data_IF_219136442126
#
_entry.id   IF_219136442126
#
_cell.length_a   1.000
_cell.length_b   1.000
_cell.length_c   1.000
_cell.angle_alpha   90.00
_cell.angle_beta   90.00
_cell.angle_gamma   90.00
#
_symmetry.space_group_name_H-M   'P 1'
#
loop_
_entity.id
_entity.type
_entity.pdbx_description
1 polymer ?
#
# COMPACT_ATOMS: atom_id res chain seq x y z
N UNK A 1 -12.22 19.89 -14.34
CA UNK A 1 -12.07 19.26 -14.93
C UNK A 1 -11.76 17.94 -13.51
N UNK A 2 -12.64 17.17 -13.12
CA UNK A 2 -12.10 16.30 -11.93
C UNK A 2 -11.10 15.11 -12.43
N UNK A 3 -9.76 15.64 -11.64
CA UNK A 3 -8.21 14.74 -12.22
C UNK A 3 -8.48 13.13 -11.80
N UNK A 4 -8.82 11.88 -12.65
CA UNK A 4 -9.28 10.89 -12.24
C UNK A 4 -7.62 10.15 -11.55
N UNK A 5 -7.63 10.17 -10.45
CA UNK A 5 -6.40 9.29 -10.11
C UNK A 5 -6.37 7.32 -10.11
N UNK A 6 -5.47 6.97 -10.56
CA UNK A 6 -5.22 5.82 -10.61
C UNK A 6 -4.68 5.37 -9.36
N UNK A 7 -6.00 4.62 -8.41
CA UNK A 7 -5.59 4.30 -6.63
C UNK A 7 -5.64 2.19 -7.41
N UNK A 8 -5.46 1.79 -8.22
CA UNK A 8 -6.13 0.57 -8.62
C UNK A 8 -4.89 -0.63 -7.76
N UNK A 9 -4.97 -1.81 -7.24
CA UNK A 9 -4.33 -2.72 -6.46
C UNK A 9 -4.21 -2.51 -5.34
N UNK A 10 -2.93 -3.63 -4.32
CA UNK A 10 -3.00 -3.65 -3.17
C UNK A 10 -4.01 -4.61 -2.67
N UNK A 11 -4.08 -4.49 -1.33
CA UNK A 11 -4.77 -5.58 -0.12
C UNK A 11 -5.93 -4.66 0.30
N UNK A 12 -6.95 -5.24 0.44
CA UNK A 12 -8.35 -4.70 1.55
C UNK A 12 -7.29 -5.15 2.74
N UNK A 13 -7.71 -4.52 3.62
CA UNK A 13 -7.42 -4.28 5.05
C UNK A 13 -7.55 -5.36 5.92
N UNK A 14 -9.27 -6.30 5.79
CA UNK A 14 -9.23 -7.47 6.35
C UNK A 14 -10.14 -7.99 5.30
N UNK A 15 -11.66 -8.48 6.19
CA UNK A 15 -12.78 -8.99 5.87
C UNK A 15 -13.87 -7.53 4.91
N UNK A 16 -12.98 -6.41 5.05
CA UNK A 16 -14.03 -5.18 4.20
C UNK A 16 -13.38 -5.04 2.87
N UNK A 17 -13.69 -4.49 2.40
CA UNK A 17 -13.25 -3.62 0.74
C UNK A 17 -12.59 -2.65 0.70
N UNK A 18 -12.41 -2.12 2.11
CA UNK A 18 -11.68 -1.19 2.63
C UNK A 18 -9.82 -1.29 2.46
N UNK A 19 -9.14 -0.20 1.83
CA UNK A 19 -7.90 0.00 1.59
C UNK A 19 -7.37 1.12 3.15
N UNK A 20 -7.10 0.63 3.61
CA UNK A 20 -5.85 1.36 5.01
C UNK A 20 -4.91 1.24 5.19
N UNK A 21 -4.37 2.77 4.43
CA UNK A 21 -2.98 2.95 4.06
C UNK A 21 -1.97 2.60 5.49
N UNK A 22 -1.95 2.82 6.41
CA UNK A 22 -1.73 2.63 7.31
C UNK A 22 -1.47 1.43 8.14
N UNK A 23 -2.11 0.80 8.22
CA UNK A 23 -1.95 -0.89 8.50
C UNK A 23 -1.19 -1.70 7.00
N UNK A 24 -1.46 -1.24 6.06
CA UNK A 24 -1.07 -2.12 4.90
C UNK A 24 0.75 -1.08 4.86
N UNK A 25 0.88 -0.41 4.39
CA UNK A 25 2.38 0.20 5.29
C UNK A 25 2.94 -0.69 6.50
N UNK A 26 2.35 -0.65 7.41
CA UNK A 26 3.11 -1.49 8.59
C UNK A 26 3.20 -3.10 8.62
N UNK A 27 2.32 -3.61 7.39
CA UNK A 27 2.39 -4.92 7.23
C UNK A 27 3.70 -5.02 6.25
N UNK A 28 3.69 -4.17 5.11
CA UNK A 28 4.81 -4.36 4.37
C UNK A 28 6.06 -3.95 4.80
N UNK A 29 6.33 -2.80 5.55
CA UNK A 29 7.54 -3.11 5.95
C UNK A 29 8.07 -4.25 7.24
N UNK A 30 6.79 -4.96 8.16
CA UNK A 30 7.07 -6.13 8.81
C UNK A 30 7.60 -7.33 7.69
N UNK A 31 6.52 -7.16 6.88
CA UNK A 31 7.32 -8.55 5.68
C UNK A 31 8.64 -8.31 4.75
N UNK A 32 8.92 -6.88 4.79
CA UNK A 32 10.57 -6.04 3.97
C UNK A 32 11.40 -6.60 4.80
N UNK A 33 11.15 -6.43 6.65
CA UNK A 33 12.56 -6.74 6.86
C UNK A 33 12.30 -8.49 7.70
N UNK A 34 11.29 -8.93 7.67
CA UNK A 34 11.12 -10.35 7.59
C UNK A 34 12.25 -11.33 6.25
N UNK A 35 11.83 -10.75 5.38
CA UNK A 35 12.38 -10.71 3.88
C UNK A 35 13.67 -10.49 4.20
N UNK A 36 14.45 -9.44 4.75
CA UNK A 36 15.62 -9.22 4.84
C UNK A 36 16.39 -10.10 5.85
N UNK A 37 16.18 -10.39 6.80
CA UNK A 37 16.64 -10.87 8.18
C UNK A 37 16.41 -12.36 7.68
N UNK A 38 15.43 -13.05 7.41
CA UNK A 38 15.31 -14.71 6.96
C UNK A 38 15.17 -14.99 6.05
N UNK A 39 15.68 -14.10 4.73
CA UNK A 39 14.72 -14.28 3.26
C UNK A 39 15.92 -15.76 3.13
N UNK A 40 17.16 -16.25 3.41
CA UNK A 40 18.00 -17.36 3.09
C UNK A 40 17.16 -18.31 3.54
N UNK A 41 16.33 -18.47 4.77
CA UNK A 41 15.73 -19.66 5.13
C UNK A 41 14.32 -20.06 4.78
N UNK A 42 13.49 -18.49 3.68
CA UNK A 42 12.09 -18.81 3.57
C UNK A 42 12.12 -19.76 1.69
N UNK A 43 13.44 -20.51 1.48
CA UNK A 43 13.52 -21.08 -0.02
C UNK A 43 12.33 -20.85 -0.75
N UNK A 44 11.89 -21.79 -1.55
CA UNK A 44 11.16 -21.42 -2.47
C UNK A 44 9.79 -20.25 -2.07
N UNK A 45 9.68 -20.10 -0.64
CA UNK A 45 8.55 -18.71 -0.49
C UNK A 45 9.13 -17.25 -0.67
N UNK A 46 10.50 -16.86 -0.75
CA UNK A 46 11.10 -16.06 -1.24
C UNK A 46 10.63 -15.19 -2.12
N UNK A 47 10.56 -15.87 -3.44
CA UNK A 47 9.77 -15.48 -4.37
C UNK A 47 8.42 -14.69 -4.15
N UNK A 48 7.54 -15.33 -3.63
CA UNK A 48 6.03 -15.68 -3.44
C UNK A 48 6.19 -13.87 -2.23
N UNK A 49 6.75 -13.78 -0.95
CA UNK A 49 7.22 -12.75 -0.12
C UNK A 49 7.50 -11.52 -1.07
N UNK A 50 8.43 -11.63 -1.96
CA UNK A 50 9.03 -10.54 -2.80
C UNK A 50 7.76 -10.04 -3.89
N UNK A 51 7.02 -10.52 -4.20
CA UNK A 51 5.73 -10.63 -4.91
C UNK A 51 4.67 -9.75 -4.26
N UNK A 52 4.24 -10.48 -3.04
CA UNK A 52 4.08 -9.70 -2.08
C UNK A 52 4.30 -7.92 -1.46
N UNK A 53 5.55 -7.67 -1.48
CA UNK A 53 6.08 -6.61 -1.16
C UNK A 53 5.70 -5.68 -1.77
N UNK A 54 6.40 -6.56 -3.53
CA UNK A 54 6.23 -5.79 -4.70
C UNK A 54 4.49 -4.84 -4.79
N UNK A 55 3.14 -5.80 -4.69
CA UNK A 55 2.24 -5.57 -5.14
C UNK A 55 1.78 -4.57 -3.84
N UNK A 56 2.10 -4.17 -2.43
CA UNK A 56 1.77 -3.22 -1.73
C UNK A 56 2.29 -2.16 -2.26
N UNK A 57 3.89 -1.81 -2.35
CA UNK A 57 4.88 -0.94 -2.44
C UNK A 57 4.61 -0.28 -3.86
N UNK A 58 3.92 -0.56 -4.76
CA UNK A 58 3.21 -0.40 -6.00
C UNK A 58 2.60 0.41 -5.79
N UNK A 59 1.53 0.27 -4.68
CA UNK A 59 0.22 0.96 -4.82
C UNK A 59 0.45 2.03 -4.01
N UNK A 60 1.30 1.91 -2.58
CA UNK A 60 1.63 3.21 -2.02
C UNK A 60 3.06 3.94 -2.42
N UNK A 61 3.68 3.73 -3.43
CA UNK A 61 3.88 4.58 -4.49
C UNK A 61 3.10 5.33 -5.55
N UNK A 62 2.07 4.70 -5.71
CA UNK A 62 0.96 5.44 -6.35
C UNK A 62 0.47 6.34 -5.56
N UNK A 63 0.26 6.22 -4.76
CA UNK A 63 -0.66 7.07 -3.59
C UNK A 63 0.14 8.05 -3.03
N UNK A 64 1.83 8.24 -3.37
CA UNK A 64 2.13 9.20 -3.02
C UNK A 64 2.68 10.03 -4.07
N UNK A 65 3.10 9.65 -5.49
CA UNK A 65 3.36 10.23 -6.54
C UNK A 65 2.20 10.40 -7.48
N UNK A 66 0.80 10.32 -7.13
CA UNK A 66 -0.36 10.29 -8.02
C UNK A 66 -0.75 11.90 -8.43
N UNK A 67 -0.62 12.66 -7.25
CA UNK A 67 -0.13 14.38 -7.36
C UNK A 67 0.51 15.20 -6.36
N UNK A 68 1.43 15.88 -7.47
CA UNK A 68 2.29 16.71 -6.40
C UNK A 68 1.59 17.07 -4.70
N UNK A 69 2.30 16.77 -4.11
CA UNK A 69 1.74 17.74 -2.64
C UNK A 69 0.71 17.32 -2.39
N UNK A 70 0.44 16.39 -2.52
CA UNK A 70 -1.03 15.12 -1.69
C UNK A 70 -0.55 13.76 -1.88
N UNK A 71 -1.04 13.33 -0.44
CA UNK A 71 -0.62 11.98 -0.21
C UNK A 71 -1.50 11.05 0.11
N UNK A 72 -2.62 10.60 -0.74
CA UNK A 72 -3.58 9.51 -0.90
C UNK A 72 -3.31 8.44 0.47
N UNK A 73 -4.53 8.45 1.34
CA UNK A 73 -4.39 7.62 2.90
C UNK A 73 -5.23 6.62 3.23
N UNK A 74 -6.45 6.66 2.10
CA UNK A 74 -7.07 5.46 2.21
C UNK A 74 -8.43 5.36 0.99
N UNK A 75 -8.77 4.21 0.73
CA UNK A 75 -9.86 4.42 -0.29
C UNK A 75 -11.19 3.42 0.15
N UNK A 76 -12.12 3.88 0.16
CA UNK A 76 -13.81 3.20 0.72
C UNK A 76 -14.25 4.14 1.64
N UNK A 77 -15.63 3.81 2.19
CA UNK A 77 -15.62 5.01 3.14
C UNK A 77 -16.63 3.41 4.24
N UNK A 78 -15.82 3.63 5.62
CA UNK A 78 -16.18 2.83 6.33
C UNK A 78 -17.37 2.24 6.66
N UNK A 79 -18.37 3.07 6.96
CA UNK A 79 -19.42 3.34 6.82
C UNK A 79 -20.53 2.74 6.16
N UNK A 80 -19.96 2.54 4.82
CA UNK A 80 -20.83 2.59 3.61
C UNK A 80 -20.38 0.86 3.30
N UNK A 81 -19.34 0.54 3.30
CA UNK A 81 -18.45 -0.95 3.32
C UNK A 81 -18.64 -2.21 4.30
N UNK A 82 -18.75 -1.34 5.35
CA UNK A 82 -19.42 -2.37 6.71
C UNK A 82 -20.70 -2.61 6.69
N UNK A 83 -21.87 -2.10 6.15
CA UNK A 83 -22.77 -1.81 6.12
C UNK A 83 -23.50 -3.15 4.98
N UNK A 84 -22.72 -3.34 3.85
CA UNK A 84 -23.03 -4.34 2.50
C UNK A 84 -21.78 -5.44 2.70
N UNK A 85 -22.67 -6.37 3.00
CA UNK A 85 -21.37 -8.03 2.79
C UNK A 85 -21.39 -8.58 1.43
N UNK A 86 -20.83 -7.70 0.51
CA UNK A 86 -20.77 -8.08 -0.90
C UNK A 86 -19.24 -8.70 -1.40
N UNK A 87 -19.29 -10.07 -2.32
CA UNK A 87 -18.26 -9.84 -2.87
C UNK A 87 -17.65 -8.40 -3.60
N UNK A 88 -16.16 -8.77 -3.76
CA UNK A 88 -15.32 -7.31 -3.87
C UNK A 88 -15.88 -7.11 -5.73
N UNK A 89 -15.51 -7.74 -6.61
CA UNK A 89 -16.00 -7.83 -7.59
C UNK A 89 -17.38 -7.38 -8.20
N UNK A 90 -18.80 -7.44 -6.78
CA UNK A 90 -20.34 -6.82 -7.03
C UNK A 90 -20.03 -5.44 -6.38
N UNK A 91 -18.93 -4.91 -5.62
CA UNK A 91 -19.49 -3.66 -4.71
C UNK A 91 -20.18 -2.29 -5.63
N UNK A 92 -21.38 -2.11 -4.99
CA UNK A 92 -22.39 -1.16 -5.67
C UNK A 92 -21.57 0.54 -5.06
N UNK A 93 -21.28 0.49 -3.84
CA UNK A 93 -20.68 1.40 -3.09
C UNK A 93 -19.69 2.67 -3.18
N UNK A 94 -20.09 3.88 -3.17
CA UNK A 94 -18.97 4.58 -3.69
C UNK A 94 -17.79 4.57 -2.58
N UNK A 95 -16.59 4.73 -3.53
CA UNK A 95 -15.55 4.21 -3.13
C UNK A 95 -14.81 5.98 -2.82
N UNK A 96 -14.93 6.46 -1.92
CA UNK A 96 -14.23 7.73 -1.16
C UNK A 96 -12.91 7.57 -0.97
N UNK A 97 -12.31 8.58 -1.83
CA UNK A 97 -10.59 8.69 -1.28
C UNK A 97 -10.07 9.48 -0.38
N UNK A 98 -9.75 9.33 0.79
CA UNK A 98 -8.78 10.76 1.61
C UNK A 98 -7.25 10.88 1.28
N UNK A 99 -7.36 12.21 1.14
CA UNK A 99 -5.83 12.33 0.49
C UNK A 99 -6.17 13.62 2.24
N UNK A 100 -4.18 12.95 1.93
CA UNK A 100 -3.93 14.88 2.84
C UNK A 100 -2.90 15.62 2.11
N UNK A 101 -2.79 16.88 2.36
CA UNK A 101 -2.03 17.79 1.79
C UNK A 101 -1.48 18.75 2.99
N UNK A 102 -0.30 19.39 2.02
CA UNK A 102 0.06 20.85 3.27
C UNK A 102 -0.96 21.38 4.18
N UNK A 103 -2.29 21.65 3.54
CA UNK A 103 -3.14 21.90 4.30
C UNK A 103 -4.15 21.58 5.19
N UNK A 104 -3.90 20.05 5.28
CA UNK A 104 -4.35 19.20 5.92
C UNK A 104 -3.45 17.71 6.71
N UNK A 105 -2.85 18.18 7.73
CA UNK A 105 -1.77 17.57 7.48
C UNK A 105 -1.78 16.22 8.32
N UNK A 106 -1.51 15.12 7.92
CA UNK A 106 -1.39 13.91 8.93
C UNK A 106 0.06 13.07 8.70
N UNK A 107 0.99 13.73 10.25
CA UNK A 107 2.46 13.33 10.08
C UNK A 107 2.69 11.73 10.31
N UNK A 108 1.50 11.16 11.07
CA UNK A 108 2.32 9.35 11.21
C UNK A 108 1.75 8.41 9.91
N UNK A 109 0.97 9.26 9.21
CA UNK A 109 0.04 8.26 7.56
C UNK A 109 1.48 9.20 6.66
N UNK A 110 2.16 10.24 6.72
CA UNK A 110 3.08 11.07 6.10
C UNK A 110 4.51 10.29 6.61
N UNK A 111 4.74 9.84 7.66
CA UNK A 111 5.85 9.15 8.19
C UNK A 111 5.95 7.76 8.13
N UNK A 112 5.09 7.30 8.01
CA UNK A 112 4.95 5.63 7.50
C UNK A 112 5.47 5.25 6.05
N UNK A 113 4.79 6.27 5.15
CA UNK A 113 4.84 6.35 3.76
C UNK A 113 5.99 6.76 3.26
N UNK A 114 6.70 7.85 4.03
CA UNK A 114 7.89 8.42 3.69
C UNK A 114 9.16 7.48 4.38
N UNK A 115 8.95 6.81 5.04
CA UNK A 115 10.11 5.80 5.40
C UNK A 115 9.83 4.49 4.24
N UNK A 116 8.49 4.87 3.45
CA UNK A 116 8.82 3.35 2.23
C UNK A 116 9.78 4.15 1.39
N UNK A 117 10.00 5.27 0.66
CA UNK A 117 11.17 5.49 -0.01
C UNK A 117 12.29 5.09 0.03
N UNK A 118 13.22 4.94 0.85
CA UNK A 118 13.85 4.59 1.43
C UNK A 118 13.88 3.16 1.06
N UNK A 119 12.89 1.79 1.05
CA UNK A 119 12.44 0.47 0.89
C UNK A 119 12.41 1.02 -0.52
N UNK A 120 12.01 1.66 -0.97
CA UNK A 120 12.00 1.30 -3.06
C UNK A 120 13.68 1.42 -3.13
N UNK A 121 14.48 2.20 -2.82
CA UNK A 121 15.87 1.56 -2.77
C UNK A 121 16.24 0.08 -2.43
N UNK A 122 15.87 -0.26 -1.60
CA UNK A 122 15.67 -2.26 -1.49
C UNK A 122 15.06 -2.71 -2.05
N UNK A 123 13.79 -2.27 -2.80
CA UNK A 123 13.52 -2.75 -4.04
C UNK A 123 14.80 -2.87 -5.32
N UNK A 124 15.59 -1.76 -5.05
CA UNK A 124 16.68 -2.17 -6.36
C UNK A 124 17.98 -2.89 -5.87
N UNK A 125 18.01 -2.76 -4.48
CA UNK A 125 19.18 -4.15 -4.07
C UNK A 125 18.95 -4.88 -3.99
N UNK A 126 17.79 -5.70 -3.55
CA UNK A 126 17.07 -6.79 -3.77
C UNK A 126 16.73 -7.26 -5.03
N UNK A 127 16.70 -6.62 -6.41
CA UNK A 127 16.75 -6.67 -7.80
C UNK A 127 18.00 -7.21 -8.30
N UNK A 128 18.59 -6.48 -7.85
CA UNK A 128 20.43 -6.29 -8.23
C UNK A 128 21.30 -7.50 -7.64
N UNK A 129 21.00 -7.85 -6.45
CA UNK A 129 21.66 -9.34 -5.45
C UNK A 129 20.93 -10.42 -6.08
N UNK A 130 19.87 -10.69 -6.81
CA UNK A 130 19.09 -12.20 -7.74
C UNK A 130 19.97 -12.19 -8.95
N UNK A 131 20.67 -11.03 -9.38
CA UNK A 131 21.42 -11.41 -11.09
C UNK A 131 22.88 -11.75 -10.68
N UNK A 132 23.24 -12.13 -9.36
CA UNK A 132 24.71 -12.20 -8.98
C UNK A 132 24.72 -13.96 -8.73
#
# INVERSE_FOLDING_TARGET
>A
MKKTVDLRGSYYDAGDNIKFNFPMAFTTTMLSWSTLEYGGRMGSQLGSARGAIWWATDYLLKCATATPGKLYVGVGDPNADHKCWERPEDMDTVRSVYSVSVGNPASDVAGETGLLRPWCSVKLTLYTRSRS
#
